data_IF_202689162037
#
_entry.id   IF_202689162037
#
_cell.length_a   1.000
_cell.length_b   1.000
_cell.length_c   1.000
_cell.angle_alpha   90.00
_cell.angle_beta   90.00
_cell.angle_gamma   90.00
#
_symmetry.space_group_name_H-M   'P 1'
#
loop_
_entity.id
_entity.type
_entity.pdbx_description
1 polymer ?
#
# COMPACT_ATOMS: atom_id res chain seq x y z
N UNK A 1 -84.88 -15.23 -30.42
CA UNK A 1 -84.56 -16.87 -30.18
C UNK A 1 -82.97 -16.18 -30.04
N UNK A 2 -82.68 -15.82 -28.92
CA UNK A 2 -81.67 -16.16 -28.01
C UNK A 2 -80.17 -16.13 -27.90
N UNK A 3 -79.98 -15.16 -27.87
CA UNK A 3 -77.86 -15.23 -26.60
C UNK A 3 -77.38 -16.85 -27.25
N UNK A 4 -76.38 -16.72 -26.77
CA UNK A 4 -75.31 -16.93 -26.42
C UNK A 4 -73.73 -17.35 -27.47
N UNK A 5 -72.61 -17.22 -26.22
CA UNK A 5 -71.21 -17.03 -26.79
C UNK A 5 -70.81 -18.22 -26.08
N UNK A 6 -69.72 -18.62 -27.07
CA UNK A 6 -68.70 -19.89 -26.63
C UNK A 6 -67.32 -19.08 -26.18
N UNK A 7 -67.06 -18.99 -25.03
CA UNK A 7 -65.83 -18.92 -24.70
C UNK A 7 -64.89 -19.74 -24.74
N UNK A 8 -63.42 -19.64 -25.48
CA UNK A 8 -62.71 -20.68 -25.41
C UNK A 8 -61.66 -20.30 -24.16
N UNK A 9 -61.61 -21.23 -23.25
CA UNK A 9 -60.66 -21.00 -21.72
C UNK A 9 -59.64 -21.05 -22.41
N UNK A 10 -58.97 -20.43 -21.32
CA UNK A 10 -57.36 -20.19 -20.99
C UNK A 10 -56.69 -21.95 -20.54
N UNK A 11 -55.84 -22.16 -20.99
CA UNK A 11 -55.08 -22.90 -20.31
C UNK A 11 -53.50 -21.99 -20.16
N UNK A 12 -53.30 -21.20 -19.04
CA UNK A 12 -52.21 -20.75 -18.33
C UNK A 12 -51.07 -21.47 -18.08
N UNK A 13 -50.04 -22.00 -18.45
CA UNK A 13 -49.15 -23.31 -17.78
C UNK A 13 -48.72 -22.29 -16.13
N UNK A 14 -49.35 -22.68 -15.23
CA UNK A 14 -48.72 -22.39 -14.13
C UNK A 14 -47.34 -22.33 -13.98
N UNK A 15 -46.01 -21.18 -14.32
CA UNK A 15 -45.08 -21.43 -13.70
C UNK A 15 -44.92 -21.82 -11.82
N UNK A 16 -44.37 -23.07 -11.56
CA UNK A 16 -44.27 -23.69 -10.34
C UNK A 16 -42.88 -22.23 -9.91
N UNK A 17 -43.49 -21.51 -9.46
CA UNK A 17 -42.71 -20.20 -8.50
C UNK A 17 -41.86 -21.74 -7.45
N UNK A 18 -40.22 -21.71 -7.86
CA UNK A 18 -39.53 -22.18 -6.99
C UNK A 18 -39.54 -21.19 -6.12
N UNK A 19 -39.75 -21.75 -5.11
CA UNK A 19 -39.46 -20.57 -3.90
C UNK A 19 -38.41 -20.59 -3.39
N UNK A 20 -37.72 -19.00 -3.26
CA UNK A 20 -36.31 -18.98 -2.60
C UNK A 20 -36.15 -19.40 -1.65
N UNK A 21 -34.62 -20.67 -1.75
CA UNK A 21 -34.10 -21.53 -0.67
C UNK A 21 -34.08 -20.22 0.74
N UNK A 22 -34.73 -20.59 1.95
CA UNK A 22 -34.09 -19.46 3.28
C UNK A 22 -32.44 -19.93 3.77
N UNK A 23 -32.28 -18.71 3.98
CA UNK A 23 -30.59 -18.49 4.42
C UNK A 23 -30.76 -18.22 5.50
N UNK A 24 -29.97 -18.63 6.36
CA UNK A 24 -28.80 -19.26 6.12
C UNK A 24 -28.74 -21.29 5.62
N UNK A 25 -28.24 -21.22 4.75
CA UNK A 25 -27.98 -23.07 4.03
C UNK A 25 -26.60 -23.68 4.99
N UNK A 26 -26.91 -24.37 5.71
CA UNK A 26 -26.09 -25.07 6.66
C UNK A 26 -25.72 -26.39 5.43
N UNK A 27 -24.28 -26.61 4.94
CA UNK A 27 -24.01 -27.33 3.61
C UNK A 27 -22.61 -28.46 4.64
N UNK A 28 -22.54 -28.13 5.65
CA UNK A 28 -21.41 -28.57 6.25
C UNK A 28 -19.94 -29.09 5.64
N UNK A 29 -19.96 -30.15 4.59
CA UNK A 29 -18.93 -30.04 3.87
C UNK A 29 -19.21 -29.78 2.40
N UNK A 30 -18.74 -28.57 1.97
CA UNK A 30 -18.85 -28.21 0.14
C UNK A 30 -17.79 -28.68 -0.38
N UNK A 31 -17.84 -29.49 -1.27
CA UNK A 31 -16.61 -29.94 -2.59
C UNK A 31 -17.43 -29.01 -3.66
N UNK A 32 -16.44 -27.93 -4.21
CA UNK A 32 -16.29 -27.62 -5.37
C UNK A 32 -16.28 -28.47 -6.77
N UNK A 33 -16.73 -27.95 -7.69
CA UNK A 33 -16.09 -28.94 -8.69
C UNK A 33 -14.61 -28.71 -9.70
N UNK A 34 -13.99 -27.75 -8.83
CA UNK A 34 -12.29 -27.61 -8.87
C UNK A 34 -11.47 -28.24 -7.90
N UNK A 35 -12.52 -29.13 -7.27
CA UNK A 35 -11.48 -30.24 -6.42
C UNK A 35 -11.73 -29.26 -4.68
N UNK A 36 -11.85 -28.11 -4.92
CA UNK A 36 -11.92 -27.24 -3.31
C UNK A 36 -12.91 -27.91 -2.75
N UNK A 37 -12.09 -28.19 -1.48
CA UNK A 37 -13.28 -28.54 -0.21
C UNK A 37 -13.40 -27.32 0.93
N UNK A 38 -14.33 -27.20 1.09
CA UNK A 38 -14.50 -26.26 2.46
C UNK A 38 -15.34 -27.01 3.56
N UNK A 39 -14.91 -26.80 4.41
CA UNK A 39 -15.45 -27.50 6.14
C UNK A 39 -16.46 -26.37 6.99
N UNK A 40 -17.38 -26.63 7.51
CA UNK A 40 -18.28 -26.35 8.09
C UNK A 40 -18.90 -24.62 7.35
N UNK A 41 -19.22 -25.24 5.95
CA UNK A 41 -20.18 -24.00 5.18
C UNK A 41 -21.35 -23.73 5.67
N UNK A 42 -21.93 -22.66 5.60
CA UNK A 42 -22.77 -21.78 6.29
C UNK A 42 -22.76 -20.80 4.69
N UNK A 43 -24.02 -21.05 4.10
CA UNK A 43 -24.35 -19.86 2.94
C UNK A 43 -24.82 -18.71 3.67
N UNK A 44 -24.46 -17.64 3.01
CA UNK A 44 -24.61 -16.56 4.60
C UNK A 44 -25.25 -15.53 3.62
N UNK A 45 -24.95 -15.80 2.22
CA UNK A 45 -25.78 -14.91 1.27
C UNK A 45 -25.43 -15.27 -0.38
N UNK A 46 -26.32 -14.90 -1.16
CA UNK A 46 -25.54 -15.00 -2.93
C UNK A 46 -25.47 -13.02 -3.58
N UNK A 47 -24.66 -13.55 -4.74
CA UNK A 47 -25.14 -11.85 -4.97
C UNK A 47 -24.91 -12.73 -6.67
N UNK A 48 -25.00 -11.59 -7.95
CA UNK A 48 -24.76 -12.06 -9.04
C UNK A 48 -23.75 -12.85 -10.22
N UNK A 49 -22.91 -12.51 -9.04
CA UNK A 49 -21.00 -13.14 -9.16
C UNK A 49 -21.07 -14.74 -8.95
N UNK A 50 -21.94 -15.29 -7.52
CA UNK A 50 -21.72 -16.19 -6.53
C UNK A 50 -22.32 -15.75 -5.81
N UNK A 51 -21.91 -17.43 -4.83
CA UNK A 51 -22.70 -17.62 -3.29
C UNK A 51 -21.39 -16.45 -2.15
N UNK A 52 -21.81 -16.21 -1.28
CA UNK A 52 -21.17 -16.07 -0.39
C UNK A 52 -21.47 -17.33 0.59
N UNK A 53 -20.10 -17.22 1.38
CA UNK A 53 -20.24 -18.79 2.26
C UNK A 53 -18.78 -18.42 3.21
N UNK A 54 -19.37 -18.67 4.71
CA UNK A 54 -18.95 -18.69 5.85
C UNK A 54 -18.40 -19.78 6.14
N UNK A 55 -17.01 -20.22 6.38
CA UNK A 55 -16.73 -21.62 6.61
C UNK A 55 -15.24 -21.55 7.52
N UNK A 56 -14.91 -22.52 8.44
CA UNK A 56 -13.67 -22.63 9.27
C UNK A 56 -12.81 -21.04 8.93
N UNK A 57 -12.09 -21.04 7.50
CA UNK A 57 -11.13 -20.38 7.37
C UNK A 57 -11.72 -18.83 7.13
N UNK A 58 -13.24 -18.80 7.49
CA UNK A 58 -13.01 -17.12 7.19
C UNK A 58 -14.65 -16.99 6.30
N UNK A 59 -14.71 -15.80 5.47
CA UNK A 59 -15.77 -15.74 4.39
C UNK A 59 -15.09 -15.77 3.31
N UNK A 60 -15.76 -16.57 2.08
CA UNK A 60 -15.51 -16.35 0.80
C UNK A 60 -16.50 -16.42 -0.48
N UNK A 61 -16.19 -15.88 -1.52
CA UNK A 61 -16.87 -15.82 -2.11
C UNK A 61 -16.83 -16.55 -3.48
N UNK A 62 -17.72 -17.71 -3.59
CA UNK A 62 -17.56 -18.76 -4.37
C UNK A 62 -18.11 -18.47 -6.10
N UNK A 63 -17.82 -18.09 -7.03
CA UNK A 63 -18.90 -18.00 -8.65
C UNK A 63 -19.49 -19.12 -8.96
N UNK A 64 -20.57 -19.45 -9.27
CA UNK A 64 -21.81 -19.94 -9.64
C UNK A 64 -21.12 -21.19 -10.66
N UNK A 65 -19.95 -20.97 -11.19
CA UNK A 65 -19.73 -21.43 -11.71
C UNK A 65 -18.78 -23.03 -11.43
N UNK A 66 -18.04 -22.89 -10.42
CA UNK A 66 -17.30 -23.66 -9.14
C UNK A 66 -18.30 -24.70 -8.35
N UNK A 67 -19.65 -24.48 -8.34
CA UNK A 67 -20.56 -24.92 -7.52
C UNK A 67 -20.80 -26.28 -7.97
N UNK A 68 -20.93 -27.18 -6.62
CA UNK A 68 -21.67 -28.10 -7.14
C UNK A 68 -22.95 -28.36 -8.08
N UNK A 69 -23.83 -28.92 -9.08
CA UNK A 69 -24.86 -28.68 -9.59
C UNK A 69 -25.99 -28.27 -8.88
N UNK A 70 -26.10 -29.89 -7.86
CA UNK A 70 -27.27 -29.46 -6.48
C UNK A 70 -27.25 -28.22 -5.83
N UNK A 71 -26.06 -27.39 -5.66
CA UNK A 71 -26.68 -26.29 -5.07
C UNK A 71 -26.23 -24.93 -6.18
N UNK A 72 -25.55 -25.32 -7.24
CA UNK A 72 -25.54 -23.96 -8.71
C UNK A 72 -27.42 -23.61 -8.98
N UNK A 73 -28.53 -25.23 -9.03
CA UNK A 73 -29.45 -24.95 -9.49
C UNK A 73 -30.56 -24.56 -8.21
N UNK A 74 -29.96 -24.24 -6.91
CA UNK A 74 -31.00 -23.24 -6.27
C UNK A 74 -30.75 -22.02 -6.09
N UNK A 75 -29.68 -21.53 -6.97
CA UNK A 75 -30.04 -20.12 -7.23
C UNK A 75 -29.64 -19.41 -8.36
N UNK A 76 -30.76 -18.46 -8.30
CA UNK A 76 -31.40 -17.89 -9.86
C UNK A 76 -29.57 -17.06 -10.42
N UNK A 77 -29.19 -17.55 -11.69
CA UNK A 77 -27.66 -17.59 -12.78
C UNK A 77 -28.29 -15.80 -12.75
N UNK A 78 -27.86 -14.76 -12.64
CA UNK A 78 -27.70 -13.68 -13.36
C UNK A 78 -26.43 -12.99 -13.97
N UNK A 79 -26.64 -13.64 -15.12
CA UNK A 79 -24.98 -13.61 -15.98
C UNK A 79 -24.47 -12.29 -16.47
N UNK A 80 -25.94 -11.42 -16.23
CA UNK A 80 -25.57 -10.11 -17.38
C UNK A 80 -25.18 -9.32 -15.37
N UNK A 81 -25.63 -9.10 -14.84
CA UNK A 81 -25.53 -8.78 -13.24
C UNK A 81 -24.04 -9.21 -12.82
N UNK A 82 -23.58 -10.21 -12.86
CA UNK A 82 -22.54 -10.52 -12.81
C UNK A 82 -21.42 -10.04 -13.31
N UNK A 83 -21.48 -9.62 -15.20
CA UNK A 83 -20.64 -8.80 -16.06
C UNK A 83 -20.37 -7.33 -15.06
N UNK A 84 -21.30 -6.95 -15.09
CA UNK A 84 -21.40 -5.30 -14.52
C UNK A 84 -20.92 -5.48 -13.55
N UNK A 85 -21.28 -5.74 -12.14
CA UNK A 85 -20.51 -6.23 -11.01
C UNK A 85 -19.11 -6.63 -11.02
N UNK A 86 -18.60 -7.32 -12.21
CA UNK A 86 -16.77 -7.22 -12.41
C UNK A 86 -16.54 -6.30 -13.12
N UNK A 87 -17.25 -5.68 -13.57
CA UNK A 87 -17.09 -4.11 -14.64
C UNK A 87 -16.70 -2.79 -13.30
N UNK A 88 -18.09 -2.87 -12.41
CA UNK A 88 -17.59 -1.71 -11.08
C UNK A 88 -16.43 -2.24 -10.62
N UNK A 89 -16.60 -3.67 -9.83
CA UNK A 89 -15.76 -4.20 -9.33
C UNK A 89 -13.95 -3.32 -9.87
N UNK A 90 -13.89 -3.92 -11.18
CA UNK A 90 -12.19 -3.31 -11.85
C UNK A 90 -12.07 -2.20 -12.22
N UNK A 91 -13.53 -1.90 -11.98
CA UNK A 91 -13.19 0.42 -12.29
C UNK A 91 -12.62 0.78 -10.73
N UNK A 92 -13.44 0.23 -9.86
CA UNK A 92 -13.27 0.63 -8.73
C UNK A 92 -11.78 0.29 -7.64
N UNK A 93 -11.44 -0.99 -8.26
CA UNK A 93 -9.83 -1.06 -8.36
C UNK A 93 -8.63 -0.40 -9.37
N UNK A 94 -9.07 -0.20 -10.33
CA UNK A 94 -8.32 0.75 -11.05
C UNK A 94 -8.33 2.37 -10.62
N UNK A 95 -9.93 2.48 -9.77
CA UNK A 95 -9.79 4.01 -9.78
C UNK A 95 -8.66 3.92 -8.18
N UNK A 96 -9.41 3.04 -7.46
CA UNK A 96 -7.87 3.29 -6.08
C UNK A 96 -6.69 3.31 -6.75
N UNK A 97 -6.00 1.94 -7.51
CA UNK A 97 -4.61 2.41 -7.55
C UNK A 97 -4.35 3.73 -8.15
N UNK A 98 -4.99 4.32 -9.20
CA UNK A 98 -4.96 5.58 -9.62
C UNK A 98 -5.01 6.67 -8.66
N UNK A 99 -5.47 6.58 -7.55
CA UNK A 99 -5.70 7.17 -5.97
C UNK A 99 -4.52 7.17 -5.24
N UNK A 100 -3.83 5.75 -5.21
CA UNK A 100 -2.93 5.25 -4.52
C UNK A 100 -1.42 6.00 -5.45
N UNK A 101 -1.36 5.83 -6.68
CA UNK A 101 -0.42 6.61 -7.70
C UNK A 101 -0.43 8.43 -7.41
N UNK A 102 -1.40 8.68 -7.32
CA UNK A 102 -1.71 9.85 -7.14
C UNK A 102 -1.60 10.78 -5.65
N UNK A 103 -1.47 9.72 -4.62
CA UNK A 103 -1.05 10.03 -3.75
C UNK A 103 0.11 9.80 -3.21
N UNK A 104 1.09 8.71 -3.74
CA UNK A 104 2.42 8.79 -3.90
C UNK A 104 3.08 9.98 -4.33
N UNK A 105 2.67 10.11 -5.82
CA UNK A 105 3.15 11.69 -6.57
C UNK A 105 2.74 13.33 -5.70
N UNK A 106 1.57 13.29 -4.75
CA UNK A 106 1.25 14.56 -4.20
C UNK A 106 2.09 13.98 -2.84
N UNK A 107 2.49 13.17 -2.27
CA UNK A 107 3.68 12.83 -1.07
C UNK A 107 4.82 13.13 -1.42
N UNK A 108 5.38 12.85 -2.68
CA UNK A 108 6.16 13.17 -3.99
C UNK A 108 6.32 14.98 -4.19
N UNK A 109 5.27 15.27 -4.08
CA UNK A 109 5.10 16.81 -4.79
C UNK A 109 5.02 17.85 -3.35
N UNK A 110 4.56 17.48 -2.06
CA UNK A 110 4.43 17.89 -0.65
C UNK A 110 6.06 17.60 -0.23
N UNK A 111 6.58 17.08 -0.22
CA UNK A 111 7.46 17.01 0.17
C UNK A 111 9.13 17.60 -0.84
N UNK A 112 8.62 18.07 -2.54
CA UNK A 112 9.15 18.86 -3.04
C UNK A 112 9.11 20.36 -2.45
N UNK A 113 7.81 20.58 -2.19
CA UNK A 113 7.55 21.77 -1.47
C UNK A 113 8.75 22.04 0.21
N UNK A 114 8.65 20.86 0.82
CA UNK A 114 9.48 20.51 2.04
C UNK A 114 11.48 20.35 1.45
N UNK A 115 11.84 19.77 0.15
CA UNK A 115 12.69 19.40 -0.23
C UNK A 115 13.55 20.74 -1.34
N UNK A 116 12.55 21.18 -2.29
CA UNK A 116 12.66 22.13 -3.49
C UNK A 116 12.47 23.55 -2.84
N UNK A 117 12.60 23.75 -1.59
CA UNK A 117 13.34 25.42 -1.73
C UNK A 117 13.85 25.48 -0.23
N UNK A 118 15.28 25.32 -0.49
CA UNK A 118 16.68 25.28 -0.06
C UNK A 118 17.40 23.96 -0.32
N UNK A 119 18.26 23.95 -1.66
CA UNK A 119 19.57 23.80 -1.33
C UNK A 119 19.61 25.35 -0.81
N UNK A 120 19.34 24.68 0.95
CA UNK A 120 19.90 26.17 1.89
C UNK A 120 21.78 25.84 1.39
N UNK A 121 21.86 26.99 1.11
CA UNK A 121 23.62 27.26 0.30
C UNK A 121 24.14 27.11 1.78
N UNK A 122 25.22 26.18 1.64
CA UNK A 122 25.68 25.62 2.77
C UNK A 122 26.00 26.42 3.43
N UNK A 123 25.99 26.72 4.74
CA UNK A 123 26.21 28.12 5.83
C UNK A 123 27.82 28.64 4.98
N UNK A 124 27.67 29.44 4.60
CA UNK A 124 29.08 30.06 3.99
C UNK A 124 30.03 29.99 5.61
N UNK A 125 31.48 29.60 5.77
CA UNK A 125 32.03 29.66 6.53
C UNK A 125 31.95 31.15 7.08
N UNK A 126 32.37 31.89 8.00
CA UNK A 126 32.34 33.09 8.08
C UNK A 126 33.76 33.86 7.91
N UNK A 127 34.36 35.03 7.40
CA UNK A 127 34.88 35.53 6.75
C UNK A 127 35.78 36.31 7.73
N UNK A 128 35.30 36.13 9.11
CA UNK A 128 36.27 36.65 10.33
C UNK A 128 36.99 37.67 10.62
N UNK A 129 35.45 39.15 10.31
CA UNK A 129 35.74 40.28 10.93
C UNK A 129 36.14 40.54 11.91
N UNK A 130 37.33 41.04 12.59
CA UNK A 130 37.12 41.59 13.94
C UNK A 130 39.02 40.97 14.59
N UNK A 131 39.21 41.18 15.94
CA UNK A 131 39.96 40.40 16.51
C UNK A 131 39.95 38.88 16.54
N UNK A 132 41.20 38.08 17.02
CA UNK A 132 41.38 37.39 17.19
C UNK A 132 40.57 36.38 18.18
N UNK A 133 40.47 37.30 18.91
CA UNK A 133 38.97 36.41 20.03
C UNK A 133 37.67 36.57 18.99
N UNK A 134 37.26 37.44 18.56
CA UNK A 134 35.86 37.29 17.53
C UNK A 134 36.15 36.50 16.48
N UNK A 135 37.30 36.10 15.86
CA UNK A 135 37.12 35.12 15.26
C UNK A 135 36.91 33.82 15.53
N UNK A 136 37.62 33.37 16.62
CA UNK A 136 37.45 32.22 17.46
C UNK A 136 36.01 32.19 17.38
N UNK A 137 35.44 32.77 17.95
CA UNK A 137 34.54 32.72 18.64
C UNK A 137 32.67 32.66 17.09
N UNK A 138 33.51 33.34 15.99
CA UNK A 138 32.53 33.42 14.91
C UNK A 138 32.46 31.51 14.31
N UNK A 139 33.63 31.54 14.59
CA UNK A 139 34.07 29.83 13.99
C UNK A 139 33.51 29.03 14.77
N UNK A 140 33.76 28.61 16.56
CA UNK A 140 32.82 28.00 17.41
C UNK A 140 31.62 28.13 17.43
N UNK A 141 30.97 29.45 17.14
CA UNK A 141 29.53 29.67 17.20
C UNK A 141 29.04 28.83 15.35
N UNK A 142 29.78 28.76 14.23
CA UNK A 142 29.65 28.31 13.20
C UNK A 142 29.96 27.10 13.11
N UNK A 143 30.74 26.34 14.16
CA UNK A 143 30.83 24.70 14.08
C UNK A 143 29.59 24.43 14.96
N UNK A 144 28.98 25.01 15.93
CA UNK A 144 28.00 24.53 17.71
C UNK A 144 26.65 24.42 15.77
N UNK A 145 26.04 24.96 15.19
CA UNK A 145 25.57 25.38 13.93
C UNK A 145 25.26 24.20 12.69
N UNK A 146 26.69 23.74 11.99
CA UNK A 146 27.19 22.69 12.24
C UNK A 146 26.50 21.07 12.87
N UNK A 147 27.35 21.27 13.88
CA UNK A 147 26.44 20.01 14.59
C UNK A 147 25.22 19.90 14.59
N UNK A 148 24.55 20.93 15.05
CA UNK A 148 22.86 21.00 15.19
C UNK A 148 22.51 20.20 13.81
N UNK A 149 22.94 21.10 12.86
CA UNK A 149 22.47 20.47 11.27
C UNK A 149 23.02 19.41 11.29
N UNK A 150 24.05 18.61 11.56
CA UNK A 150 23.91 17.01 11.46
C UNK A 150 23.07 16.29 12.45
N UNK A 151 23.03 16.72 13.47
CA UNK A 151 22.33 15.99 14.20
C UNK A 151 21.00 15.62 13.94
N UNK A 152 20.01 16.98 13.13
CA UNK A 152 18.85 17.08 12.29
C UNK A 152 19.04 16.00 11.17
N UNK A 153 20.27 15.93 10.45
CA UNK A 153 20.10 15.46 9.28
C UNK A 153 20.51 13.91 9.49
N UNK A 154 20.64 13.66 10.59
CA UNK A 154 21.32 12.02 11.17
C UNK A 154 19.66 11.52 11.31
N UNK A 155 18.54 12.54 12.00
CA UNK A 155 17.56 12.06 12.68
C UNK A 155 16.73 11.72 11.39
N UNK A 156 16.81 12.27 10.24
CA UNK A 156 15.89 12.63 8.60
C UNK A 156 16.68 11.33 8.33
N UNK A 157 17.99 11.17 8.05
CA UNK A 157 18.63 9.73 7.04
C UNK A 157 18.18 8.29 7.93
N UNK A 158 17.92 8.34 9.00
CA UNK A 158 17.82 7.01 9.81
C UNK A 158 15.70 6.83 9.86
N UNK A 159 14.61 8.35 10.01
CA UNK A 159 13.70 7.62 9.71
C UNK A 159 13.22 7.64 8.23
N UNK A 160 14.31 8.22 7.49
CA UNK A 160 14.11 7.58 5.67
C UNK A 160 14.47 6.47 6.00
N UNK A 161 15.80 5.72 6.46
CA UNK A 161 15.92 4.33 6.27
C UNK A 161 14.84 3.35 6.96
N UNK A 162 14.53 4.18 7.93
CA UNK A 162 13.27 3.06 8.58
C UNK A 162 12.07 2.77 7.78
N UNK A 163 11.52 4.13 7.12
CA UNK A 163 10.90 3.35 5.52
C UNK A 163 11.13 3.02 4.97
N UNK A 164 11.89 3.09 4.31
CA UNK A 164 12.62 2.23 2.68
C UNK A 164 12.60 1.00 3.76
N UNK A 165 13.26 0.39 4.42
CA UNK A 165 13.30 -1.05 5.39
C UNK A 165 11.71 -1.56 5.72
N UNK A 166 10.87 -1.33 6.18
CA UNK A 166 9.55 -0.71 5.97
C UNK A 166 8.31 -1.26 4.60
N UNK A 167 9.05 -0.27 3.85
CA UNK A 167 8.25 -0.13 2.49
C UNK A 167 9.20 -1.69 1.18
N UNK A 168 10.53 -2.31 1.96
CA UNK A 168 10.92 -2.93 1.41
C UNK A 168 10.49 -4.36 1.95
N UNK A 169 10.43 -4.68 3.23
CA UNK A 169 9.44 -6.00 3.79
C UNK A 169 8.00 -6.16 3.23
N UNK A 170 7.42 -4.69 3.11
CA UNK A 170 5.91 -5.20 2.70
C UNK A 170 5.78 -5.66 0.88
N UNK A 171 7.13 -5.48 0.19
CA UNK A 171 7.16 -5.09 -1.52
C UNK A 171 6.98 -7.10 -1.28
N UNK A 172 7.74 -7.76 -0.63
CA UNK A 172 7.71 -9.15 -0.84
C UNK A 172 6.97 -9.39 0.02
N UNK A 173 5.82 -10.54 -0.79
CA UNK A 173 4.66 -11.52 0.01
C UNK A 173 4.46 -12.62 -0.58
N UNK A 174 4.55 -13.63 0.25
CA UNK A 174 4.46 -14.88 -0.10
C UNK A 174 3.01 -15.29 0.32
N UNK A 175 2.83 -16.14 -1.05
CA UNK A 175 0.97 -16.52 -0.76
C UNK A 175 0.93 -17.78 -0.45
N UNK A 176 0.81 -18.36 0.21
CA UNK A 176 0.34 -19.82 0.18
C UNK A 176 -0.84 -20.00 -0.52
N UNK A 177 -1.20 -20.68 -1.67
CA UNK A 177 -2.64 -21.22 -2.46
C UNK A 177 -2.38 -22.26 -2.47
N UNK A 178 -3.60 -22.97 -2.62
CA UNK A 178 -4.07 -24.78 -2.59
C UNK A 178 -4.68 -24.44 -4.50
N UNK A 179 -3.79 -25.78 -4.79
CA UNK A 179 -4.03 -25.70 -6.13
C UNK A 179 -5.84 -27.05 -6.06
N UNK A 180 -6.22 -27.37 -7.37
CA UNK A 180 -7.28 -28.06 -7.61
C UNK A 180 -7.04 -29.23 -7.13
N UNK A 181 -6.23 -29.90 -7.01
CA UNK A 181 -5.54 -31.16 -6.21
C UNK A 181 -5.53 -31.40 -4.68
N UNK A 182 -6.05 -30.25 -4.27
CA UNK A 182 -5.63 -30.09 -2.88
C UNK A 182 -3.72 -29.66 -2.13
N UNK A 183 -3.22 -29.57 -3.20
CA UNK A 183 -1.67 -29.77 -2.84
C UNK A 183 -1.34 -27.94 -2.27
N UNK A 184 -0.54 -27.88 -1.35
CA UNK A 184 -0.29 -26.15 -0.90
C UNK A 184 0.67 -25.79 -1.66
N UNK A 185 1.07 -25.14 -2.66
CA UNK A 185 2.54 -23.85 -3.14
C UNK A 185 2.81 -22.86 -2.80
N UNK A 186 3.44 -22.59 -2.62
CA UNK A 186 3.84 -20.74 -2.52
C UNK A 186 4.36 -20.09 -3.22
N UNK A 187 3.80 -19.04 -3.52
CA UNK A 187 3.80 -17.88 -4.67
C UNK A 187 4.66 -16.50 -3.85
N UNK A 188 5.83 -16.50 -4.25
CA UNK A 188 6.29 -15.08 -3.90
C UNK A 188 5.83 -14.08 -4.60
N UNK A 189 5.03 -13.07 -4.55
CA UNK A 189 4.68 -11.99 -4.93
C UNK A 189 5.45 -10.71 -4.66
N UNK A 190 5.80 -10.22 -5.82
CA UNK A 190 6.70 -8.71 -6.00
C UNK A 190 6.05 -7.76 -6.29
N UNK A 191 5.58 -6.56 -4.80
CA UNK A 191 5.12 -5.70 -5.16
C UNK A 191 5.88 -4.15 -5.43
N UNK A 192 6.06 -4.17 -7.22
CA UNK A 192 7.15 -3.01 -7.69
C UNK A 192 6.63 -1.72 -7.12
N UNK A 193 5.47 -1.16 -6.49
CA UNK A 193 5.81 0.27 -6.43
C UNK A 193 5.63 0.12 -4.69
N UNK A 194 5.66 -0.94 -3.96
CA UNK A 194 6.28 -0.83 -2.58
C UNK A 194 7.80 -0.90 -2.54
N UNK A 195 8.49 -1.81 -3.61
CA UNK A 195 9.95 -1.50 -3.92
C UNK A 195 10.46 -0.19 -4.37
N UNK A 196 9.61 0.95 -5.54
CA UNK A 196 10.03 1.80 -5.55
C UNK A 196 9.81 2.74 -4.12
N UNK A 197 8.82 2.69 -3.54
CA UNK A 197 8.62 3.58 -2.34
C UNK A 197 10.23 3.36 -1.83
N UNK A 198 10.30 2.53 -1.44
CA UNK A 198 11.51 1.89 -0.63
C UNK A 198 13.00 2.55 -1.20
N UNK A 199 13.21 2.65 -2.78
CA UNK A 199 14.26 2.94 -3.01
C UNK A 199 14.26 4.92 -3.21
N UNK A 200 12.90 5.34 -3.23
CA UNK A 200 12.86 6.48 -2.93
C UNK A 200 13.14 7.55 -1.49
N UNK A 201 13.16 6.34 -0.73
CA UNK A 201 13.09 6.82 0.50
C UNK A 201 14.85 6.55 1.07
N UNK A 202 15.69 5.61 0.37
CA UNK A 202 16.49 4.96 0.45
C UNK A 202 17.82 6.38 -0.59
N UNK A 203 17.15 7.22 -1.24
CA UNK A 203 17.59 8.12 -1.83
C UNK A 203 18.05 9.58 -1.40
N UNK A 204 16.63 9.47 -0.59
CA UNK A 204 16.48 10.59 0.68
C UNK A 204 17.75 10.03 1.87
N UNK A 205 17.97 8.97 2.46
CA UNK A 205 18.66 9.01 3.36
C UNK A 205 20.51 9.15 2.51
N UNK A 206 20.84 8.62 1.95
CA UNK A 206 21.94 8.96 1.17
C UNK A 206 22.16 9.94 0.75
N UNK A 207 21.27 11.37 0.42
CA UNK A 207 21.01 12.66 0.43
C UNK A 207 21.63 13.27 1.66
N UNK A 208 21.23 13.03 2.75
CA UNK A 208 21.55 13.33 3.89
C UNK A 208 22.56 13.25 4.19
N UNK A 209 22.98 11.90 4.50
CA UNK A 209 24.11 11.69 4.39
C UNK A 209 25.44 12.10 3.71
N UNK A 210 25.01 12.12 2.42
CA UNK A 210 26.30 13.47 1.65
C UNK A 210 26.47 14.71 2.55
N UNK A 211 25.13 15.57 2.85
CA UNK A 211 24.93 16.66 3.91
C UNK A 211 25.88 16.72 5.00
N UNK A 212 25.50 15.46 6.02
CA UNK A 212 26.37 15.71 7.02
C UNK A 212 27.77 15.57 6.48
N UNK A 213 28.51 14.56 5.68
CA UNK A 213 29.97 14.15 5.70
C UNK A 213 30.75 15.52 5.22
N UNK A 214 29.34 16.43 4.28
CA UNK A 214 29.65 18.14 3.98
C UNK A 214 30.25 18.97 5.03
N UNK A 215 29.11 18.61 5.73
CA UNK A 215 29.48 19.20 7.48
C UNK A 215 30.41 19.17 8.02
N UNK A 216 30.43 17.64 7.73
CA UNK A 216 31.69 17.51 9.21
C UNK A 216 33.23 17.82 8.11
N UNK A 217 33.72 17.50 7.02
CA UNK A 217 34.59 18.33 6.56
C UNK A 217 34.60 19.91 7.16
N UNK A 218 33.76 20.39 6.70
CA UNK A 218 33.67 22.10 7.13
C UNK A 218 33.97 22.29 8.91
N UNK A 219 33.46 21.38 9.69
CA UNK A 219 33.74 21.55 10.77
C UNK A 219 35.43 21.12 11.16
N UNK A 220 36.04 20.32 10.14
CA UNK A 220 37.32 20.00 10.64
C UNK A 220 38.03 21.31 9.99
N UNK A 221 37.63 21.88 8.68
CA UNK A 221 38.48 22.99 8.34
C UNK A 221 38.48 23.96 9.47
N UNK A 222 36.56 24.52 10.11
CA UNK A 222 36.81 25.17 11.28
C UNK A 222 37.74 25.13 12.26
N UNK A 223 38.02 24.27 12.67
CA UNK A 223 38.71 23.50 13.79
C UNK A 223 40.12 24.05 13.38
N UNK A 224 40.96 23.46 12.45
CA UNK A 224 41.97 23.69 11.93
C UNK A 224 42.30 25.12 12.05
N UNK A 225 41.41 26.01 11.60
CA UNK A 225 41.48 26.98 11.63
C UNK A 225 41.14 27.99 13.07
N UNK A 226 41.11 27.68 13.73
CA UNK A 226 40.82 27.83 15.60
C UNK A 226 42.07 27.74 15.84
N UNK A 227 42.23 26.36 15.89
CA UNK A 227 43.89 26.11 16.19
C UNK A 227 44.85 26.98 15.71
N UNK A 228 45.15 27.41 14.24
CA UNK A 228 45.81 28.12 13.94
C UNK A 228 45.86 29.77 14.74
N UNK A 229 44.91 30.30 14.99
CA UNK A 229 44.61 30.97 15.80
C UNK A 229 45.08 31.47 17.22
N UNK A 230 44.19 30.13 18.03
CA UNK A 230 45.08 30.28 18.88
C UNK A 230 46.37 30.28 19.50
N UNK A 231 47.53 29.62 18.43
CA UNK A 231 48.94 29.06 18.63
C UNK A 231 48.94 30.60 18.19
N UNK A 232 48.84 31.95 17.36
CA UNK A 232 49.41 32.87 17.21
C UNK A 232 48.92 33.88 18.07
N UNK A 233 47.77 33.75 18.94
CA UNK A 233 47.22 34.33 20.54
C UNK A 233 47.92 34.17 21.15
N UNK A 234 48.39 32.78 21.41
CA UNK A 234 49.05 32.18 22.87
C UNK A 234 49.98 32.56 23.20
N UNK A 235 51.15 32.47 21.80
CA UNK A 235 52.55 32.45 21.74
C UNK A 235 53.35 33.58 21.97
N UNK A 236 52.76 34.38 22.48
CA UNK A 236 53.59 35.80 23.47
C UNK A 236 53.83 35.37 24.94
#
# INVERSE_FOLDING_TARGET
>A
MKFLPICLSMVLPCLAAVEPPTLPLEVGMLKLRDGTVYEGTKVTGHDAVGVKLMHSGGTARVPYAKLPKDLADKFPRDVAGAKEQLEKEAKAEAAHGRTVDKALAKEAQEEKVDIGTEESPLEKMPDGKGDVSAKIFALESYVRRLESGISQAQTAAADARSRASSYRSQANASVTRRDASGNLYTVDSYNTSKYRKAEFHERRAIKQEAKIKEAEDLIQIANSKISVLKKEHGGS
#
